data_IF_813669697205
#
_entry.id   IF_813669697205
#
_cell.length_a   1.000
_cell.length_b   1.000
_cell.length_c   1.000
_cell.angle_alpha   90.00
_cell.angle_beta   90.00
_cell.angle_gamma   90.00
#
_symmetry.space_group_name_H-M   'P 1'
#
loop_
_entity.id
_entity.type
_entity.pdbx_description
1 polymer ?
#
# COMPACT_ATOMS: atom_id res chain seq x y z
N UNK A 1 17.83 13.47 -26.49
CA UNK A 1 17.84 13.20 -25.35
C UNK A 1 18.37 11.60 -25.62
N UNK A 2 19.19 11.96 -24.33
CA UNK A 2 20.31 10.46 -24.35
C UNK A 2 18.99 9.32 -23.58
N UNK A 3 19.87 8.06 -23.81
CA UNK A 3 18.95 7.01 -23.19
C UNK A 3 18.82 6.93 -21.51
N UNK A 4 19.79 7.56 -20.97
CA UNK A 4 19.84 7.95 -19.23
C UNK A 4 18.92 9.12 -18.96
N UNK A 5 18.49 10.15 -19.73
CA UNK A 5 17.64 11.26 -19.53
C UNK A 5 16.29 10.78 -20.00
N UNK A 6 15.84 9.84 -20.78
CA UNK A 6 14.86 9.32 -21.27
C UNK A 6 14.01 8.39 -20.02
N UNK A 7 15.10 7.50 -19.81
CA UNK A 7 14.82 6.26 -18.08
C UNK A 7 14.33 7.22 -17.38
N UNK A 8 15.28 8.41 -16.71
CA UNK A 8 15.30 9.13 -15.60
C UNK A 8 13.92 10.30 -15.83
N UNK A 9 13.48 10.70 -17.08
CA UNK A 9 11.69 11.20 -17.06
C UNK A 9 11.16 10.39 -16.81
N UNK A 10 10.98 9.10 -17.89
CA UNK A 10 10.28 8.44 -17.02
C UNK A 10 10.00 7.94 -15.61
N UNK A 11 11.00 7.42 -15.05
CA UNK A 11 10.59 7.60 -13.68
C UNK A 11 9.84 8.42 -13.00
N UNK A 12 10.73 9.78 -13.13
CA UNK A 12 10.00 10.95 -12.64
C UNK A 12 8.40 11.14 -12.37
N UNK A 13 8.16 10.70 -13.93
CA UNK A 13 6.31 10.55 -14.20
C UNK A 13 5.86 9.60 -13.46
N UNK A 14 6.43 8.11 -13.08
CA UNK A 14 6.44 6.90 -12.36
C UNK A 14 5.93 7.64 -10.90
N UNK A 15 6.96 8.20 -10.36
CA UNK A 15 6.91 9.10 -9.11
C UNK A 15 5.65 9.71 -8.96
N UNK A 16 5.78 11.53 -9.83
CA UNK A 16 4.60 11.96 -9.78
C UNK A 16 3.16 11.75 -9.87
N UNK A 17 3.35 10.18 -10.47
CA UNK A 17 2.11 9.85 -10.54
C UNK A 17 1.59 8.56 -9.10
N UNK A 18 2.61 7.90 -9.03
CA UNK A 18 2.58 7.15 -7.46
C UNK A 18 2.49 8.27 -6.13
N UNK A 19 2.67 9.43 -5.93
CA UNK A 19 2.46 10.46 -5.19
C UNK A 19 0.99 10.58 -5.20
N UNK A 20 0.58 11.01 -6.44
CA UNK A 20 -1.04 11.40 -7.11
C UNK A 20 -1.97 9.76 -5.90
N UNK A 21 -1.54 9.07 -6.35
CA UNK A 21 -2.38 7.37 -6.38
C UNK A 21 -2.28 7.42 -4.64
N UNK A 22 -0.99 7.83 -4.05
CA UNK A 22 -0.85 7.65 -2.69
C UNK A 22 -1.66 8.71 -1.85
N UNK A 23 -1.59 9.74 -1.80
CA UNK A 23 -2.14 11.08 -1.45
C UNK A 23 -4.18 10.65 -1.44
N UNK A 24 -4.16 10.28 -3.02
CA UNK A 24 -6.23 9.66 -2.91
C UNK A 24 -5.83 8.51 -1.58
N UNK A 25 -5.58 7.80 -1.60
CA UNK A 25 -5.84 6.68 -1.02
C UNK A 25 -5.52 7.15 0.49
N UNK A 26 -4.67 7.87 1.03
CA UNK A 26 -4.64 8.82 2.55
C UNK A 26 -5.90 9.55 2.94
N UNK A 27 -5.81 11.00 1.64
CA UNK A 27 -7.58 11.43 1.99
C UNK A 27 -8.80 10.34 2.15
N UNK A 28 -8.81 9.37 1.92
CA UNK A 28 -9.75 8.24 2.13
C UNK A 28 -9.75 7.68 3.33
N UNK A 29 -8.59 7.09 3.58
CA UNK A 29 -8.26 6.87 4.85
C UNK A 29 -8.36 7.67 6.42
N UNK A 30 -7.67 8.91 6.19
CA UNK A 30 -8.50 10.15 6.93
C UNK A 30 -9.22 10.58 7.09
N UNK A 31 -10.31 10.05 6.25
CA UNK A 31 -11.48 11.07 6.44
C UNK A 31 -12.34 10.47 7.85
N UNK A 32 -12.82 11.18 8.44
CA UNK A 32 -13.58 10.97 9.89
C UNK A 32 -14.91 10.06 9.51
N UNK A 33 -15.39 10.16 8.23
CA UNK A 33 -16.23 9.04 8.34
C UNK A 33 -16.17 7.78 7.51
N UNK A 34 -16.98 6.53 7.75
CA UNK A 34 -16.62 5.13 7.20
C UNK A 34 -16.56 5.19 5.86
N UNK A 35 -15.57 4.43 5.11
CA UNK A 35 -15.81 4.37 3.98
C UNK A 35 -16.59 3.89 3.18
N UNK A 36 -17.28 4.00 2.35
CA UNK A 36 -18.43 3.72 1.64
C UNK A 36 -17.83 2.30 0.58
N UNK A 37 -18.86 1.38 0.32
CA UNK A 37 -18.39 0.43 -0.67
C UNK A 37 -17.58 1.12 -2.03
N UNK A 38 -18.15 2.18 -2.55
CA UNK A 38 -17.35 2.74 -3.81
C UNK A 38 -15.71 3.21 -3.45
N UNK A 39 -15.52 3.69 -2.34
CA UNK A 39 -14.14 3.89 -1.59
C UNK A 39 -13.39 2.63 -1.34
N UNK A 40 -14.04 1.68 -0.62
CA UNK A 40 -13.10 0.57 0.06
C UNK A 40 -12.94 0.02 -1.72
N UNK A 41 -13.36 -0.37 -2.80
CA UNK A 41 -12.92 -0.65 -4.13
C UNK A 41 -12.10 0.24 -4.76
N UNK A 42 -12.17 1.44 -4.48
CA UNK A 42 -10.96 2.45 -5.21
C UNK A 42 -9.65 2.09 -4.33
N UNK A 43 -9.81 1.64 -2.95
CA UNK A 43 -8.50 1.68 -2.16
C UNK A 43 -8.17 0.11 -2.15
N UNK A 44 -8.90 -0.54 -2.88
CA UNK A 44 -8.32 -2.30 -3.55
C UNK A 44 -7.39 -2.19 -4.64
N UNK A 45 -8.56 -1.04 -5.76
CA UNK A 45 -7.53 -1.43 -6.67
C UNK A 45 -6.63 -0.21 -6.66
N UNK A 46 -6.07 0.32 -5.86
CA UNK A 46 -4.83 1.81 -5.36
C UNK A 46 -3.66 0.15 -5.22
N UNK A 47 -4.34 -0.65 -4.67
CA UNK A 47 -2.78 -1.63 -3.65
C UNK A 47 -2.43 -2.79 -5.13
N UNK A 48 -3.59 -2.92 -5.92
CA UNK A 48 -2.76 -3.70 -7.28
C UNK A 48 -2.15 -2.42 -8.40
N UNK A 49 -2.59 -1.46 -8.65
CA UNK A 49 -2.17 -0.37 -9.09
C UNK A 49 -0.26 -0.06 -8.17
N UNK A 50 -0.50 0.24 -7.39
CA UNK A 50 0.82 0.35 -6.43
C UNK A 50 2.12 -1.07 -6.65
N UNK A 51 1.20 -2.33 -6.59
CA UNK A 51 2.04 -3.09 -7.15
C UNK A 51 2.59 -3.49 -8.66
N UNK A 52 1.90 -3.03 -9.83
CA UNK A 52 2.31 -3.21 -10.47
C UNK A 52 2.96 -1.86 -11.05
N UNK A 53 3.25 -0.81 -10.32
CA UNK A 53 3.92 0.38 -10.41
C UNK A 53 5.72 0.56 -10.11
N UNK A 54 5.32 -0.48 -9.27
CA UNK A 54 6.73 -1.21 -8.43
C UNK A 54 7.15 -2.08 -9.10
N UNK A 55 6.69 -3.14 -10.24
CA UNK A 55 7.62 -3.55 -10.87
C UNK A 55 7.67 -2.67 -12.16
N UNK A 56 7.38 -1.88 -12.89
CA UNK A 56 7.74 -0.94 -13.67
C UNK A 56 9.09 -0.32 -13.00
N UNK A 57 8.97 0.54 -11.87
CA UNK A 57 9.76 1.03 -11.77
C UNK A 57 11.38 0.23 -11.43
N UNK A 58 10.90 -1.20 -10.95
CA UNK A 58 12.42 -1.47 -11.05
C UNK A 58 12.69 -2.38 -12.05
N UNK A 59 11.89 -2.51 -13.13
CA UNK A 59 12.37 -2.91 -14.44
C UNK A 59 13.69 -1.38 -14.90
N UNK A 60 12.90 -0.09 -14.64
CA UNK A 60 13.38 0.92 -15.09
C UNK A 60 15.01 1.13 -14.57
N UNK A 61 14.63 0.87 -12.94
CA UNK A 61 15.94 1.10 -12.14
C UNK A 61 17.31 0.28 -12.88
N UNK A 62 16.45 -1.73 -13.09
CA UNK A 62 17.53 -2.25 -14.24
C UNK A 62 18.60 -1.38 -15.01
N UNK A 63 17.05 -1.44 -15.75
CA UNK A 63 17.90 -0.50 -16.97
C UNK A 63 18.48 0.79 -17.08
N UNK A 64 18.69 1.40 -15.87
CA UNK A 64 19.28 2.65 -15.75
C UNK A 64 20.63 2.27 -15.10
N UNK A 65 20.89 1.44 -14.13
CA UNK A 65 21.59 0.74 -13.96
C UNK A 65 23.14 0.40 -14.74
N UNK A 66 22.38 -0.25 -15.77
CA UNK A 66 23.17 -0.45 -17.24
C UNK A 66 23.89 0.47 -17.77
N UNK A 67 23.19 1.19 -17.81
CA UNK A 67 23.38 3.14 -18.77
C UNK A 67 24.58 3.47 -18.19
N UNK A 68 24.43 3.56 -16.68
CA UNK A 68 24.93 5.18 -16.14
C UNK A 68 26.25 3.81 -16.10
N UNK A 69 27.53 4.95 -16.19
CA UNK A 69 29.27 4.64 -15.91
C UNK A 69 29.58 5.31 -14.55
N UNK A 70 29.00 6.52 -14.34
CA UNK A 70 29.67 7.22 -13.48
C UNK A 70 29.17 6.56 -11.64
N UNK A 71 29.91 6.14 -10.88
CA UNK A 71 29.48 5.82 -9.56
C UNK A 71 28.75 5.96 -8.76
N UNK A 72 28.88 7.74 -9.06
CA UNK A 72 28.36 8.66 -7.98
C UNK A 72 26.74 8.66 -8.47
N UNK A 73 26.73 9.00 -9.80
CA UNK A 73 25.22 8.84 -10.20
C UNK A 73 24.45 7.70 -10.39
N UNK A 74 25.28 6.85 -9.99
CA UNK A 74 24.80 5.33 -9.86
C UNK A 74 24.47 4.94 -8.52
N UNK A 75 25.46 5.43 -6.94
CA UNK A 75 24.90 5.33 -5.24
C UNK A 75 23.64 6.27 -5.39
N UNK A 76 23.40 7.19 -6.13
CA UNK A 76 21.86 8.35 -6.18
C UNK A 76 20.78 7.73 -6.66
N UNK A 77 20.91 7.11 -7.60
CA UNK A 77 19.96 6.74 -8.09
C UNK A 77 19.27 5.22 -7.66
N UNK A 78 20.44 4.42 -7.22
CA UNK A 78 19.86 3.38 -6.19
C UNK A 78 19.12 3.64 -4.92
N UNK A 79 19.58 5.11 -4.14
CA UNK A 79 18.87 5.72 -3.32
C UNK A 79 17.56 5.72 -3.28
N UNK A 80 17.16 6.49 -4.27
CA UNK A 80 16.16 7.42 -4.97
C UNK A 80 15.16 5.97 -5.21
N UNK A 81 15.48 4.93 -5.84
CA UNK A 81 15.13 3.92 -5.89
C UNK A 81 14.52 3.38 -4.83
N UNK A 82 15.42 2.83 -3.55
CA UNK A 82 14.55 2.34 -2.50
C UNK A 82 13.82 3.25 -1.61
N UNK A 83 14.13 4.68 -2.05
CA UNK A 83 13.05 5.23 -1.02
C UNK A 83 11.62 5.10 -1.64
N UNK A 84 11.65 5.11 -2.83
CA UNK A 84 10.36 5.00 -3.88
C UNK A 84 9.68 3.73 -3.28
N UNK A 85 10.22 2.75 -3.50
CA UNK A 85 10.46 1.42 -2.63
C UNK A 85 9.60 0.81 -1.69
N UNK A 86 10.33 1.70 -0.34
CA UNK A 86 9.87 1.95 0.79
C UNK A 86 8.76 2.53 0.96
N UNK A 87 8.17 3.67 0.35
CA UNK A 87 6.88 4.32 0.37
C UNK A 87 5.84 3.42 -0.09
N UNK A 88 6.72 2.93 -1.10
CA UNK A 88 5.06 1.55 -2.05
C UNK A 88 4.66 0.61 -1.06
N UNK A 89 5.79 0.38 -0.18
CA UNK A 89 5.52 -1.18 0.95
C UNK A 89 4.85 -0.53 2.47
N UNK A 90 5.05 0.45 2.36
CA UNK A 90 4.70 1.21 3.84
C UNK A 90 3.20 1.46 3.30
N UNK A 91 3.15 2.25 2.07
CA UNK A 91 1.30 2.96 2.20
C UNK A 91 0.61 1.49 1.92
N UNK A 92 1.28 0.28 0.56
CA UNK A 92 0.43 -0.57 0.65
C UNK A 92 -0.03 -1.34 2.16
N UNK A 93 1.01 -1.66 2.90
CA UNK A 93 0.68 -1.97 4.17
C UNK A 93 -0.39 -1.43 5.27
N UNK A 94 -0.60 0.36 5.15
CA UNK A 94 -1.52 1.04 5.56
C UNK A 94 -2.90 0.57 4.77
N UNK A 95 -2.89 0.37 3.65
CA UNK A 95 -4.09 0.60 2.97
C UNK A 95 -4.56 -0.67 3.21
N UNK A 96 -4.17 -2.05 3.18
CA UNK A 96 -4.44 -3.25 3.49
C UNK A 96 -4.56 -2.93 4.67
N UNK A 97 -4.07 -2.70 6.22
CA UNK A 97 -4.51 -3.00 7.32
C UNK A 97 -5.51 -2.34 7.61
N UNK A 98 -6.10 -0.54 6.96
CA UNK A 98 -7.20 -0.31 6.89
C UNK A 98 -8.35 -0.72 6.56
N UNK A 99 -8.09 -1.73 5.31
CA UNK A 99 -9.39 -2.49 4.39
C UNK A 99 -9.90 -3.63 5.56
N UNK A 100 -8.74 -4.66 6.08
CA UNK A 100 -9.16 -5.36 6.97
C UNK A 100 -9.52 -4.24 8.56
N UNK A 101 -9.44 -3.87 8.80
CA UNK A 101 -10.49 -2.78 9.92
C UNK A 101 -11.50 -2.91 9.36
N UNK A 102 -11.83 -2.14 8.31
CA UNK A 102 -13.22 -1.87 7.66
C UNK A 102 -14.49 -3.43 7.38
N UNK A 103 -12.99 -4.20 7.66
CA UNK A 103 -14.11 -5.77 7.28
C UNK A 103 -14.62 -6.56 8.44
N UNK A 104 -13.96 -5.68 9.76
CA UNK A 104 -13.68 -6.67 11.09
C UNK A 104 -15.23 -5.98 11.90
N UNK A 105 -15.49 -4.68 11.83
CA UNK A 105 -16.65 -3.72 12.04
C UNK A 105 -18.00 -4.25 11.28
N UNK A 106 -17.95 -5.32 10.41
CA UNK A 106 -19.11 -5.27 10.08
C UNK A 106 -19.69 -7.03 10.61
N UNK A 107 -18.97 -7.39 11.76
CA UNK A 107 -19.36 -9.06 12.24
C UNK A 107 -19.01 -8.14 14.26
N UNK A 108 -19.88 -7.94 14.50
CA UNK A 108 -20.32 -7.50 15.82
C UNK A 108 -19.92 -9.48 16.49
N UNK A 109 -19.37 -10.11 16.81
CA UNK A 109 -19.98 -11.42 17.73
C UNK A 109 -20.94 -11.35 18.37
N UNK A 110 -21.77 -11.63 17.66
CA UNK A 110 -23.08 -12.12 18.67
C UNK A 110 -22.95 -13.28 18.96
N UNK A 111 -22.08 -13.78 19.65
CA UNK A 111 -21.60 -14.93 20.78
C UNK A 111 -22.76 -14.93 22.28
N UNK A 112 -23.65 -14.67 21.89
CA UNK A 112 -24.54 -14.93 23.03
C UNK A 112 -23.96 -15.69 24.06
N UNK A 113 -23.94 -15.47 25.55
CA UNK A 113 -23.54 -16.25 26.39
C UNK A 113 -24.56 -17.56 26.56
N UNK A 114 -23.51 -18.85 25.80
CA UNK A 114 -24.29 -19.70 27.08
C UNK A 114 -23.12 -20.47 27.90
N UNK A 115 -22.70 -19.98 28.71
CA UNK A 115 -22.59 -20.69 29.88
C UNK A 115 -23.60 -21.65 30.58
N UNK A 116 -22.86 -22.89 30.73
CA UNK A 116 -23.20 -24.29 31.74
C UNK A 116 -23.88 -23.74 32.38
N UNK A 117 -24.99 -24.54 32.52
CA UNK A 117 -25.97 -23.88 34.47
C UNK A 117 -25.29 -25.11 34.80
N UNK A 118 -24.51 -24.37 36.06
CA UNK A 118 -24.01 -25.44 37.55
C UNK A 118 -25.38 -25.80 38.02
N UNK A 119 -25.27 -26.92 37.62
CA UNK A 119 -26.59 -27.69 38.54
C UNK A 119 -25.93 -28.00 40.33
N UNK A 120 -26.28 -26.76 41.01
CA UNK A 120 -26.52 -27.51 42.57
C UNK A 120 -27.47 -28.42 42.37
N UNK A 121 -27.31 -29.49 42.93
CA UNK A 121 -28.21 -30.58 43.65
C UNK A 121 -27.53 -30.62 45.10
N UNK A 122 -28.52 -30.03 45.60
CA UNK A 122 -28.26 -30.09 47.34
C UNK A 122 -29.64 -30.96 47.65
N UNK A 123 -29.04 -31.60 48.69
CA UNK A 123 -29.54 -32.57 49.97
C UNK A 123 -30.38 -33.79 49.34
N UNK A 124 -29.91 -34.76 50.09
CA UNK A 124 -29.89 -35.45 51.47
C UNK A 124 -28.93 -36.63 52.17
#
# INVERSE_FOLDING_TARGET
>A
MDENQRIQCSRKRHRAHLTKVLNKATTIMENDEAPNAMQIASLTATIEQLARKRTVLNELNEKLLTVLKDPDELKQEIMEAEIIECEINEKSAQISAFLLSCNTVKNPVISQVNAPKLLLSTTS
#
